data_IF_870859633204
#
_entry.id   IF_870859633204
#
_cell.length_a   1.000
_cell.length_b   1.000
_cell.length_c   1.000
_cell.angle_alpha   90.00
_cell.angle_beta   90.00
_cell.angle_gamma   90.00
#
_symmetry.space_group_name_H-M   'P 1'
#
loop_
_entity.id
_entity.type
_entity.pdbx_description
1 polymer ?
#
# COMPACT_ATOMS: atom_id res chain seq x y z
N UNK A 1 9.69 -13.49 7.30
CA UNK A 1 10.65 -13.14 6.37
C UNK A 1 10.36 -12.50 5.46
N UNK A 2 10.76 -11.11 5.42
CA UNK A 2 9.73 -9.83 4.34
C UNK A 2 10.03 -10.74 2.95
N UNK A 3 9.63 -9.56 1.93
CA UNK A 3 9.90 -9.92 0.30
C UNK A 3 11.32 -9.13 -0.20
N UNK A 4 12.00 -8.10 0.90
CA UNK A 4 12.76 -8.02 0.76
C UNK A 4 14.26 -8.59 1.20
N UNK A 5 13.63 -9.57 2.27
CA UNK A 5 14.79 -10.72 2.35
C UNK A 5 14.48 -12.14 1.51
N UNK A 6 13.73 -12.13 1.19
CA UNK A 6 13.45 -13.02 0.48
C UNK A 6 13.90 -13.05 -1.03
N UNK A 7 13.56 -11.59 -1.29
CA UNK A 7 14.80 -11.04 -2.57
C UNK A 7 16.39 -10.84 -2.37
N UNK A 8 16.99 -10.84 -1.54
CA UNK A 8 18.15 -10.47 -1.28
C UNK A 8 18.70 -12.34 -0.84
N UNK A 9 17.94 -13.09 -0.62
CA UNK A 9 18.32 -14.48 -0.58
C UNK A 9 18.06 -15.11 -1.97
N UNK A 10 16.80 -14.89 -2.69
CA UNK A 10 16.68 -15.77 -3.90
C UNK A 10 18.42 -15.10 -4.96
N UNK A 11 18.68 -13.45 -4.59
CA UNK A 11 19.89 -13.09 -5.09
C UNK A 11 20.79 -13.67 -4.39
N UNK A 12 21.43 -13.97 -3.82
CA UNK A 12 22.34 -15.07 -2.86
C UNK A 12 22.30 -16.42 -3.33
N UNK A 13 21.60 -17.01 -3.64
CA UNK A 13 21.34 -17.89 -4.55
C UNK A 13 21.88 -18.25 -6.21
N UNK A 14 21.09 -17.37 -6.81
CA UNK A 14 21.80 -16.63 -8.21
C UNK A 14 23.39 -16.37 -8.11
N UNK A 15 23.85 -15.62 -7.05
CA UNK A 15 25.35 -15.20 -7.03
C UNK A 15 25.81 -16.72 -6.98
N UNK A 16 25.63 -17.44 -6.01
CA UNK A 16 26.14 -18.60 -5.68
C UNK A 16 26.38 -20.05 -7.16
N UNK A 17 25.04 -19.63 -7.88
CA UNK A 17 25.12 -20.54 -8.98
C UNK A 17 25.81 -19.99 -9.96
N UNK A 18 26.03 -18.67 -10.47
CA UNK A 18 26.89 -18.10 -11.13
C UNK A 18 28.50 -18.40 -10.79
N UNK A 19 28.79 -18.14 -9.08
CA UNK A 19 30.14 -18.36 -8.94
C UNK A 19 30.70 -19.87 -8.75
N UNK A 20 29.63 -20.62 -8.94
CA UNK A 20 30.40 -22.30 -8.72
C UNK A 20 29.72 -22.87 -10.40
N UNK A 21 29.72 -21.85 -11.52
CA UNK A 21 29.73 -22.14 -12.70
C UNK A 21 28.62 -22.92 -13.53
N UNK A 22 27.22 -23.42 -12.29
CA UNK A 22 26.12 -23.72 -12.29
C UNK A 22 25.19 -23.09 -13.58
N UNK A 23 25.23 -21.87 -13.68
CA UNK A 23 24.28 -21.26 -14.32
C UNK A 23 25.21 -19.67 -14.60
N UNK A 24 25.56 -19.93 -16.57
CA UNK A 24 26.36 -19.45 -16.56
C UNK A 24 25.31 -17.87 -16.62
N UNK A 25 25.88 -16.54 -16.86
CA UNK A 25 25.61 -15.50 -17.61
C UNK A 25 25.54 -14.64 -16.13
N UNK A 26 25.22 -13.09 -16.59
CA UNK A 26 25.38 -12.03 -15.69
C UNK A 26 24.50 -11.91 -14.41
N UNK A 27 24.83 -11.86 -13.40
CA UNK A 27 24.08 -11.75 -11.72
C UNK A 27 22.99 -10.73 -11.95
N UNK A 28 21.68 -10.49 -12.05
CA UNK A 28 21.24 -9.49 -12.11
C UNK A 28 21.30 -8.13 -10.78
N UNK A 29 21.31 -7.23 -11.13
CA UNK A 29 21.37 -6.54 -10.06
C UNK A 29 20.80 -6.78 -9.01
N UNK A 30 19.49 -6.63 -9.27
CA UNK A 30 18.00 -6.88 -8.12
C UNK A 30 17.40 -7.92 -8.36
N UNK A 31 16.72 -8.87 -7.60
CA UNK A 31 15.68 -9.89 -7.87
C UNK A 31 14.46 -9.24 -7.12
N UNK A 32 13.39 -9.27 -7.48
CA UNK A 32 11.95 -9.11 -7.69
C UNK A 32 11.52 -10.17 -7.03
N UNK A 33 10.77 -10.34 -5.80
CA UNK A 33 10.19 -11.25 -5.10
C UNK A 33 8.82 -10.44 -4.54
N UNK A 34 7.65 -10.29 -5.25
CA UNK A 34 6.29 -10.01 -4.85
C UNK A 34 5.47 -11.03 -4.44
N UNK A 35 4.56 -10.32 -3.65
CA UNK A 35 3.18 -11.37 -3.41
C UNK A 35 2.70 -11.98 -4.18
N UNK A 36 1.95 -13.09 -4.35
CA UNK A 36 1.19 -13.53 -5.44
C UNK A 36 -0.10 -12.93 -5.22
N UNK A 37 0.09 -12.75 -6.44
CA UNK A 37 -1.52 -12.47 -7.43
C UNK A 37 -3.00 -13.04 -6.44
N UNK A 38 -3.86 -12.64 -6.55
CA UNK A 38 -5.14 -13.19 -6.07
C UNK A 38 -5.15 -14.37 -6.99
N UNK A 39 -5.76 -15.60 -6.42
CA UNK A 39 -5.68 -17.03 -7.22
C UNK A 39 -3.93 -17.46 -7.73
N UNK A 40 -3.11 -17.22 -6.96
CA UNK A 40 -1.62 -17.74 -7.31
C UNK A 40 -1.22 -18.76 -6.80
N UNK A 41 0.01 -19.32 -6.82
CA UNK A 41 0.38 -20.34 -6.12
C UNK A 41 1.52 -19.38 -4.73
N UNK A 42 0.95 -19.98 -3.17
CA UNK A 42 2.31 -19.63 -1.93
C UNK A 42 1.51 -17.96 -1.73
N UNK A 43 2.66 -17.31 -1.20
CA UNK A 43 2.50 -16.15 -0.30
C UNK A 43 2.90 -15.36 -1.30
N UNK A 44 4.38 -15.73 -2.09
CA UNK A 44 5.40 -15.17 -2.68
C UNK A 44 5.87 -15.77 -4.09
N UNK A 45 6.25 -15.16 -4.96
CA UNK A 45 6.52 -15.28 -6.31
C UNK A 45 7.29 -14.84 -6.86
N UNK A 46 8.50 -15.14 -7.56
CA UNK A 46 9.58 -14.36 -8.43
C UNK A 46 9.51 -15.11 -9.89
N UNK A 47 9.53 -14.11 -10.70
CA UNK A 47 9.70 -14.96 -12.21
C UNK A 47 11.03 -14.61 -12.98
N UNK A 48 12.15 -14.56 -11.31
CA UNK A 48 13.70 -14.52 -12.00
C UNK A 48 14.43 -15.80 -12.88
N UNK A 49 14.02 -16.93 -12.71
CA UNK A 49 14.16 -17.75 -13.57
C UNK A 49 13.72 -17.45 -15.11
N UNK A 50 13.05 -16.97 -15.46
CA UNK A 50 12.30 -16.46 -16.60
C UNK A 50 13.25 -15.21 -17.53
N UNK A 51 14.23 -14.55 -16.71
CA UNK A 51 15.29 -13.34 -17.13
C UNK A 51 16.51 -14.49 -17.52
N UNK A 52 16.82 -14.95 -16.10
CA UNK A 52 17.67 -15.99 -16.46
C UNK A 52 17.82 -16.61 -17.08
N UNK A 53 16.90 -17.85 -17.77
CA UNK A 53 17.18 -18.66 -18.77
C UNK A 53 17.40 -18.87 -20.18
N UNK A 54 17.27 -17.26 -20.50
CA UNK A 54 17.92 -16.90 -22.07
C UNK A 54 19.66 -16.79 -22.07
N UNK A 55 20.35 -16.31 -21.02
CA UNK A 55 21.55 -15.95 -21.28
C UNK A 55 22.10 -17.11 -20.81
N UNK A 56 21.81 -18.13 -19.94
CA UNK A 56 22.22 -19.46 -19.52
C UNK A 56 21.85 -20.78 -20.16
N UNK A 57 21.26 -20.49 -21.66
CA UNK A 57 21.19 -21.59 -22.70
C UNK A 57 20.13 -22.23 -22.08
N UNK A 58 19.60 -22.34 -21.29
CA UNK A 58 18.79 -23.47 -20.61
C UNK A 58 17.26 -22.81 -20.35
N UNK A 59 16.09 -23.71 -20.28
CA UNK A 59 14.74 -23.52 -19.93
C UNK A 59 14.54 -22.96 -19.34
N UNK A 60 13.57 -22.30 -18.74
CA UNK A 60 12.90 -21.38 -17.30
C UNK A 60 12.94 -22.20 -16.39
N UNK A 61 12.30 -23.57 -16.60
CA UNK A 61 11.89 -24.25 -16.22
C UNK A 61 13.25 -25.14 -14.70
N UNK A 62 14.07 -25.35 -15.50
CA UNK A 62 15.30 -25.70 -15.20
C UNK A 62 16.20 -24.96 -14.74
N UNK A 63 16.30 -23.78 -15.18
CA UNK A 63 16.84 -22.40 -13.83
C UNK A 63 15.94 -22.85 -12.38
N UNK A 64 15.05 -22.70 -13.06
CA UNK A 64 14.13 -22.55 -11.62
C UNK A 64 14.43 -23.80 -10.50
N UNK A 65 14.09 -25.10 -11.16
CA UNK A 65 14.28 -26.14 -10.39
C UNK A 65 16.20 -26.36 -9.83
N UNK A 66 16.86 -25.69 -10.51
CA UNK A 66 18.18 -25.68 -10.06
C UNK A 66 18.41 -24.52 -8.59
N UNK A 67 17.51 -23.45 -8.94
CA UNK A 67 17.19 -22.47 -8.09
C UNK A 67 16.99 -22.88 -6.83
N UNK A 68 15.74 -23.83 -6.92
CA UNK A 68 14.99 -24.17 -5.94
C UNK A 68 15.99 -25.25 -5.09
N UNK A 69 16.46 -25.97 -5.64
CA UNK A 69 17.18 -27.30 -4.86
C UNK A 69 18.15 -25.95 -3.95
N UNK A 70 19.10 -25.07 -4.66
CA UNK A 70 19.80 -24.63 -3.35
C UNK A 70 19.17 -23.92 -2.49
N UNK A 71 17.93 -22.83 -2.80
CA UNK A 71 17.11 -22.50 -1.90
C UNK A 71 16.38 -22.92 -0.79
N UNK A 72 15.92 -24.53 -1.07
CA UNK A 72 15.74 -25.55 -0.15
C UNK A 72 17.21 -25.79 0.88
N UNK A 73 18.27 -25.77 0.20
CA UNK A 73 19.72 -26.14 0.97
C UNK A 73 20.14 -24.93 2.16
N UNK A 74 19.59 -23.77 2.01
CA UNK A 74 19.92 -22.33 2.43
C UNK A 74 18.74 -22.69 4.29
N UNK A 75 19.73 -22.22 5.14
CA UNK A 75 19.33 -22.70 6.41
C UNK A 75 18.14 -21.65 6.91
N UNK A 76 18.51 -20.54 6.01
CA UNK A 76 17.55 -19.56 6.30
C UNK A 76 15.85 -19.22 5.71
N UNK A 77 16.10 -20.24 4.44
CA UNK A 77 14.58 -20.62 3.38
C UNK A 77 14.45 -21.61 4.40
N UNK A 78 15.06 -22.33 5.21
CA UNK A 78 14.66 -24.09 5.57
C UNK A 78 13.32 -23.88 6.92
N UNK A 79 13.91 -22.28 7.78
CA UNK A 79 13.19 -22.27 8.91
C UNK A 79 11.80 -21.33 8.77
N UNK A 80 12.14 -20.33 6.92
CA UNK A 80 11.22 -19.45 6.95
C UNK A 80 10.08 -20.09 6.00
N UNK A 81 10.43 -20.52 5.02
CA UNK A 81 9.19 -20.81 3.92
C UNK A 81 9.20 -22.71 4.29
N UNK A 82 8.22 -22.91 4.17
CA UNK A 82 7.19 -24.18 4.22
C UNK A 82 7.00 -25.27 3.35
N UNK A 83 7.47 -24.41 1.91
CA UNK A 83 7.36 -24.81 0.58
C UNK A 83 7.66 -23.98 -0.52
N UNK A 84 8.26 -24.18 -1.51
CA UNK A 84 8.94 -23.93 -2.84
C UNK A 84 8.38 -24.63 -4.14
N UNK A 85 7.30 -23.92 -4.81
CA UNK A 85 6.87 -24.76 -5.75
C UNK A 85 7.20 -23.87 -7.25
N UNK A 86 6.90 -24.93 -7.76
CA UNK A 86 6.95 -24.18 -9.54
C UNK A 86 5.92 -24.31 -10.38
N UNK A 87 5.74 -23.23 -10.81
CA UNK A 87 4.49 -22.89 -11.61
C UNK A 87 4.63 -22.48 -13.01
N UNK A 88 3.86 -22.89 -13.92
CA UNK A 88 3.93 -22.45 -15.40
C UNK A 88 5.24 -22.43 -16.10
N UNK A 89 5.96 -21.58 -16.91
CA UNK A 89 6.85 -21.65 -17.60
C UNK A 89 8.23 -20.98 -16.53
N UNK A 90 8.18 -21.21 -15.08
CA UNK A 90 9.24 -21.03 -14.55
C UNK A 90 9.12 -19.81 -13.09
N UNK A 91 7.90 -20.05 -13.01
CA UNK A 91 8.09 -19.11 -11.31
C UNK A 91 8.02 -19.68 -10.10
N UNK A 92 8.45 -19.37 -9.58
CA UNK A 92 9.42 -19.86 -7.93
C UNK A 92 8.48 -19.26 -7.17
N UNK A 93 7.20 -19.83 -6.53
CA UNK A 93 6.36 -19.52 -5.76
C UNK A 93 6.91 -20.37 -4.37
N UNK A 94 6.22 -18.96 -3.04
CA UNK A 94 6.81 -19.34 -1.62
C UNK A 94 5.93 -19.12 -0.90
N UNK A 95 5.83 -20.75 -0.07
CA UNK A 95 4.83 -20.41 1.07
C UNK A 95 5.39 -20.59 2.37
N UNK A 96 4.94 -19.43 3.08
CA UNK A 96 5.79 -19.16 4.40
C UNK A 96 5.35 -20.53 5.69
N UNK A 97 6.54 -20.65 6.43
CA UNK A 97 5.66 -21.29 7.33
C UNK A 97 4.87 -20.57 8.30
N UNK A 98 3.92 -20.77 8.71
CA UNK A 98 3.04 -20.45 9.93
C UNK A 98 3.33 -19.66 10.85
N UNK A 99 4.62 -20.13 11.50
CA UNK A 99 5.09 -19.90 12.64
C UNK A 99 5.75 -18.17 12.02
N UNK A 100 6.70 -18.48 11.15
CA UNK A 100 7.13 -17.46 10.64
C UNK A 100 6.04 -15.84 9.87
N UNK A 101 5.15 -16.46 9.42
CA UNK A 101 4.05 -16.12 8.84
C UNK A 101 3.07 -15.09 9.91
N UNK A 102 2.99 -15.65 11.44
CA UNK A 102 2.78 -14.92 12.15
C UNK A 102 3.62 -13.57 12.92
N UNK A 103 4.42 -14.31 13.53
CA UNK A 103 5.88 -13.15 13.70
C UNK A 103 6.04 -12.25 12.66
N UNK A 104 5.88 -12.38 11.59
CA UNK A 104 6.02 -11.47 10.51
C UNK A 104 4.85 -10.44 10.72
N UNK A 105 3.43 -10.94 10.85
CA UNK A 105 2.36 -10.39 11.18
C UNK A 105 2.36 -9.50 12.29
N UNK A 106 3.05 -10.20 13.17
CA UNK A 106 2.62 -9.65 14.98
C UNK A 106 3.93 -8.56 14.60
N UNK A 107 4.97 -7.87 13.90
CA UNK A 107 6.24 -7.21 13.88
C UNK A 107 5.30 -5.90 12.93
N UNK A 108 4.84 -6.55 11.76
CA UNK A 108 3.77 -5.25 10.71
C UNK A 108 2.90 -4.93 11.50
N UNK A 109 2.12 -5.16 12.57
CA UNK A 109 1.01 -4.73 13.36
C UNK A 109 1.80 -4.10 14.35
N UNK A 110 2.94 -4.59 15.14
CA UNK A 110 3.19 -3.16 15.77
C UNK A 110 3.84 -2.18 15.25
N UNK A 111 4.62 -2.17 14.24
CA UNK A 111 5.16 -1.16 13.68
C UNK A 111 4.16 -0.23 12.96
N UNK A 112 3.34 -0.78 12.55
CA UNK A 112 2.25 0.14 12.19
C UNK A 112 1.73 1.08 13.14
N UNK A 113 1.32 0.38 14.67
CA UNK A 113 0.90 1.07 15.54
C UNK A 113 1.63 1.76 16.52
N UNK A 114 2.98 1.66 16.58
CA UNK A 114 4.09 2.60 17.08
C UNK A 114 4.35 4.04 16.09
N UNK A 115 4.47 3.48 14.70
CA UNK A 115 4.33 4.77 14.11
C UNK A 115 3.38 5.47 13.78
N UNK A 116 2.03 4.78 13.52
CA UNK A 116 0.65 5.74 13.58
C UNK A 116 0.22 6.42 12.03
N UNK A 117 -0.60 7.31 11.69
CA UNK A 117 -0.24 8.16 10.88
C UNK A 117 0.68 8.34 10.15
N UNK A 118 2.01 8.07 10.45
CA UNK A 118 3.74 7.78 10.21
C UNK A 118 3.67 6.59 9.22
N UNK A 119 3.64 5.65 9.52
CA UNK A 119 3.85 4.81 8.90
C UNK A 119 4.25 4.72 7.67
N UNK A 120 5.18 4.19 6.98
CA UNK A 120 5.84 4.01 5.59
C UNK A 120 6.01 4.99 5.25
N UNK A 121 6.40 6.47 5.94
CA UNK A 121 7.23 7.43 5.50
C UNK A 121 8.62 6.67 5.66
N UNK A 122 9.71 7.38 4.97
CA UNK A 122 10.57 6.72 5.05
C UNK A 122 11.58 7.78 4.29
N UNK A 123 13.45 7.20 3.56
CA UNK A 123 14.51 8.06 3.53
C UNK A 123 14.76 7.42 1.41
N UNK A 124 14.07 7.15 1.20
CA UNK A 124 14.14 6.56 -0.40
C UNK A 124 14.27 7.48 -0.94
N UNK A 125 14.30 8.91 -1.04
CA UNK A 125 14.44 10.10 -1.80
C UNK A 125 15.18 11.12 -1.12
N UNK A 126 15.89 10.71 0.57
CA UNK A 126 17.28 11.51 0.68
C UNK A 126 18.32 11.81 -0.04
N UNK A 127 18.57 13.12 -0.25
CA UNK A 127 19.64 13.59 -0.71
C UNK A 127 18.95 14.18 -2.37
N UNK A 128 17.75 13.95 -2.72
CA UNK A 128 16.81 14.43 -3.80
C UNK A 128 16.45 15.60 -3.76
N UNK A 129 16.90 16.72 -4.71
CA UNK A 129 16.13 17.99 -4.52
C UNK A 129 15.00 18.28 -5.33
N UNK A 130 13.85 18.52 -5.20
CA UNK A 130 12.78 18.75 -6.23
C UNK A 130 12.23 19.72 -5.80
N UNK A 131 12.39 20.88 -7.55
CA UNK A 131 11.89 21.90 -7.50
C UNK A 131 10.19 21.57 -8.37
N UNK A 132 9.41 22.08 -7.78
CA UNK A 132 7.94 22.10 -8.40
C UNK A 132 7.51 23.42 -9.10
N UNK A 133 7.40 23.57 -10.12
CA UNK A 133 6.67 24.91 -10.91
C UNK A 133 5.38 25.41 -10.52
N UNK A 134 4.64 26.30 -10.18
CA UNK A 134 3.08 26.86 -9.95
C UNK A 134 2.37 26.47 -11.34
N UNK A 135 0.99 26.61 -10.38
CA UNK A 135 0.28 25.96 -11.27
C UNK A 135 -0.96 27.01 -11.45
N UNK A 136 -1.98 27.28 -12.42
CA UNK A 136 -3.16 28.69 -12.06
C UNK A 136 -4.22 27.55 -12.41
N UNK A 137 -4.05 26.01 -12.83
CA UNK A 137 -5.23 25.26 -12.53
C UNK A 137 -5.71 24.66 -11.77
N UNK A 138 -7.01 24.41 -11.14
CA UNK A 138 -7.11 24.33 -9.83
C UNK A 138 -6.86 22.69 -9.24
N UNK A 139 -6.63 21.55 -10.40
CA UNK A 139 -6.36 20.03 -10.20
C UNK A 139 -4.96 19.83 -9.85
N UNK A 140 -3.92 20.86 -11.36
CA UNK A 140 -2.81 20.80 -11.17
C UNK A 140 -2.26 21.58 -9.63
N UNK A 141 -2.86 22.53 -9.25
CA UNK A 141 -2.23 23.35 -7.49
C UNK A 141 -2.54 22.24 -6.63
N UNK A 142 -3.50 21.21 -6.52
CA UNK A 142 -3.88 20.58 -5.49
C UNK A 142 -2.81 19.17 -5.62
N UNK A 143 -2.93 18.93 -6.99
CA UNK A 143 -1.36 17.91 -7.31
C UNK A 143 -0.10 18.18 -6.75
N UNK A 144 0.48 19.42 -7.37
CA UNK A 144 1.65 19.59 -7.30
C UNK A 144 1.53 19.51 -5.22
N UNK A 145 0.78 20.11 -4.55
CA UNK A 145 0.63 19.94 -2.77
C UNK A 145 0.75 18.82 -2.49
N UNK A 146 -0.12 17.89 -3.00
CA UNK A 146 -0.14 16.38 -2.35
C UNK A 146 1.38 15.44 -3.37
N UNK A 147 1.89 16.36 -4.41
CA UNK A 147 3.07 15.60 -4.51
C UNK A 147 4.04 15.87 -3.93
N UNK A 148 4.37 17.15 -3.34
CA UNK A 148 5.68 17.89 -2.59
C UNK A 148 5.39 17.27 -1.44
N UNK A 149 4.04 16.68 -0.58
CA UNK A 149 4.11 16.13 0.68
C UNK A 149 4.31 15.07 0.73
N UNK A 150 3.99 14.09 -0.36
CA UNK A 150 4.26 12.63 -0.45
C UNK A 150 5.81 12.57 -0.56
N UNK A 151 6.62 13.48 -1.38
CA UNK A 151 7.84 13.47 -1.72
C UNK A 151 8.73 13.50 -0.35
N UNK A 152 8.16 14.47 0.26
CA UNK A 152 8.55 15.19 1.77
C UNK A 152 8.56 13.74 2.52
N UNK A 153 7.43 13.16 2.72
CA UNK A 153 7.66 11.49 3.33
C UNK A 153 8.68 10.61 3.07
N UNK A 154 9.23 10.87 1.98
CA UNK A 154 9.72 10.01 1.44
C UNK A 154 11.21 10.69 1.45
N UNK A 155 11.50 11.59 2.28
CA UNK A 155 12.73 12.63 2.54
C UNK A 155 13.24 13.46 1.40
N UNK A 156 12.87 13.50 0.46
CA UNK A 156 12.96 14.56 -0.23
C UNK A 156 13.06 16.11 -0.06
N UNK A 157 14.16 16.97 -0.12
CA UNK A 157 13.74 18.52 -0.02
C UNK A 157 13.01 18.93 -1.41
N UNK A 158 11.95 19.11 -1.14
CA UNK A 158 11.28 19.75 -2.04
C UNK A 158 10.40 21.33 -1.89
N UNK A 159 11.14 22.19 -2.81
CA UNK A 159 10.43 23.29 -3.38
C UNK A 159 9.51 23.89 -4.35
N UNK A 160 8.54 24.08 -3.79
CA UNK A 160 7.34 25.04 -4.91
C UNK A 160 7.44 26.49 -5.07
N UNK A 161 7.83 26.61 -6.08
CA UNK A 161 8.00 27.71 -6.53
C UNK A 161 6.48 28.69 -6.53
N UNK A 162 7.52 30.15 -6.45
CA UNK A 162 5.94 31.21 -6.68
C UNK A 162 6.12 31.36 -8.27
N UNK A 163 6.97 31.28 -8.92
CA UNK A 163 7.30 31.98 -10.35
C UNK A 163 7.80 30.92 -10.83
N UNK A 164 7.96 30.62 -12.86
CA UNK A 164 8.42 29.39 -12.91
C UNK A 164 9.76 29.57 -13.45
N UNK A 165 10.85 28.90 -12.48
CA UNK A 165 12.16 29.27 -12.59
C UNK A 165 12.96 27.83 -13.72
N UNK A 166 13.68 27.80 -14.21
CA UNK A 166 14.75 27.03 -14.68
C UNK A 166 14.89 25.79 -14.15
N UNK A 167 14.68 24.80 -14.79
CA UNK A 167 14.83 23.45 -13.91
C UNK A 167 13.74 23.10 -12.73
N UNK A 168 12.63 23.66 -12.75
CA UNK A 168 11.41 23.39 -11.73
C UNK A 168 10.34 22.08 -12.75
N UNK A 169 10.09 21.18 -12.50
CA UNK A 169 9.39 20.23 -12.56
C UNK A 169 7.89 21.05 -12.32
N UNK A 170 6.91 20.54 -13.84
CA UNK A 170 5.73 21.10 -14.54
C UNK A 170 4.80 19.64 -14.29
N UNK A 171 3.87 19.77 -13.31
CA UNK A 171 2.81 18.86 -13.34
C UNK A 171 1.72 19.00 -14.16
N UNK A 172 1.50 18.35 -14.72
CA UNK A 172 0.33 18.88 -15.91
C UNK A 172 -0.74 17.99 -15.82
N UNK A 173 -1.66 17.06 -15.18
CA UNK A 173 -2.76 15.98 -15.20
C UNK A 173 -3.71 16.95 -15.86
N UNK A 174 -4.75 16.38 -16.51
CA UNK A 174 -6.02 16.56 -17.21
C UNK A 174 -6.70 17.43 -16.21
N UNK A 175 -6.89 18.75 -16.86
CA UNK A 175 -7.67 19.69 -15.79
C UNK A 175 -9.08 19.28 -15.30
N UNK A 176 -9.25 19.90 -14.39
CA UNK A 176 -10.85 20.02 -14.00
C UNK A 176 -11.75 20.28 -15.41
N UNK A 177 -12.78 20.12 -15.07
CA UNK A 177 -13.62 20.85 -16.28
C UNK A 177 -13.91 21.99 -16.05
N UNK A 178 -13.94 23.25 -16.78
CA UNK A 178 -14.06 24.07 -16.56
C UNK A 178 -16.07 24.37 -16.19
N UNK A 179 -16.86 24.95 -15.70
CA UNK A 179 -18.15 25.29 -16.41
C UNK A 179 -17.90 26.76 -17.13
N UNK A 180 -18.94 27.02 -17.51
CA UNK A 180 -19.21 28.20 -18.51
C UNK A 180 -18.42 29.61 -17.54
N UNK A 181 -18.13 29.65 -16.90
CA UNK A 181 -17.62 31.00 -15.94
C UNK A 181 -16.09 30.91 -15.04
N UNK A 182 -15.39 31.67 -14.87
CA UNK A 182 -13.93 31.63 -13.99
C UNK A 182 -14.14 31.13 -12.83
N UNK A 183 -15.16 31.37 -12.37
CA UNK A 183 -15.54 31.37 -10.92
C UNK A 183 -15.92 29.05 -10.48
N UNK A 184 -15.71 28.68 -11.41
CA UNK A 184 -15.84 27.48 -11.27
C UNK A 184 -15.58 26.57 -9.73
N UNK A 185 -14.48 27.10 -9.26
CA UNK A 185 -13.41 26.16 -8.46
C UNK A 185 -13.58 26.77 -6.87
N UNK A 186 -14.68 27.66 -7.09
CA UNK A 186 -15.79 28.42 -5.85
C UNK A 186 -16.91 27.60 -5.57
N UNK A 187 -17.48 27.88 -7.04
CA UNK A 187 -18.55 26.99 -7.13
C UNK A 187 -18.54 25.33 -6.35
N UNK A 188 -16.84 24.42 -7.37
CA UNK A 188 -17.08 23.02 -6.88
C UNK A 188 -17.11 22.90 -5.33
N UNK A 189 -15.63 24.08 -4.77
CA UNK A 189 -15.81 24.21 -3.48
C UNK A 189 -16.97 24.43 -2.50
N UNK A 190 -18.13 25.34 -2.54
CA UNK A 190 -19.29 25.04 -2.51
C UNK A 190 -20.16 24.51 -2.00
N UNK A 191 -20.32 23.49 -3.38
CA UNK A 191 -21.07 22.81 -3.44
C UNK A 191 -20.85 20.74 -2.91
N UNK A 192 -19.24 20.77 -2.85
CA UNK A 192 -18.85 19.52 -2.90
C UNK A 192 -18.16 19.68 -0.91
N UNK A 193 -17.42 20.80 -0.41
CA UNK A 193 -16.80 21.05 0.20
C UNK A 193 -14.95 20.67 -0.36
N UNK A 194 -14.39 20.60 1.10
CA UNK A 194 -12.74 20.60 0.57
C UNK A 194 -12.52 19.20 0.73
N UNK A 195 -13.02 18.53 0.99
CA UNK A 195 -12.63 16.96 1.52
C UNK A 195 -13.15 15.63 -0.15
N UNK A 196 -14.19 16.39 -0.29
CA UNK A 196 -14.71 15.63 -2.03
C UNK A 196 -14.66 16.47 -2.97
N UNK A 197 -14.33 17.40 -3.12
CA UNK A 197 -13.30 18.26 -4.03
C UNK A 197 -11.91 17.33 -4.31
N UNK A 198 -11.22 17.24 -3.01
CA UNK A 198 -9.65 16.97 -3.17
C UNK A 198 -9.54 15.86 -3.37
N UNK A 199 -10.81 14.76 -2.82
CA UNK A 199 -11.06 13.07 -3.62
C UNK A 199 -11.26 13.29 -5.16
N UNK A 200 -12.22 13.78 -5.69
CA UNK A 200 -12.34 13.93 -7.15
C UNK A 200 -11.61 14.31 -7.70
N UNK A 201 -10.22 15.25 -7.32
CA UNK A 201 -8.96 15.87 -7.84
C UNK A 201 -8.02 14.91 -8.13
N UNK A 202 -7.99 13.96 -6.49
CA UNK A 202 -6.53 13.37 -6.87
C UNK A 202 -6.97 12.00 -6.99
N UNK A 203 -7.93 11.09 -7.02
CA UNK A 203 -8.63 9.85 -7.18
C UNK A 203 -8.49 9.94 -8.22
N UNK A 204 -8.45 10.02 -9.23
CA UNK A 204 -8.29 9.49 -11.14
C UNK A 204 -7.10 9.94 -11.23
N UNK A 205 -6.05 8.97 -12.11
CA UNK A 205 -5.21 9.19 -12.52
C UNK A 205 -4.47 10.73 -12.94
N UNK A 206 -3.71 11.13 -13.39
CA UNK A 206 -3.00 12.35 -14.06
C UNK A 206 -3.65 12.41 -15.31
N UNK A 207 -4.18 11.29 -16.43
CA UNK A 207 -4.68 10.93 -17.45
C UNK A 207 -5.75 11.48 -17.89
N UNK A 208 -6.71 11.02 -16.43
CA UNK A 208 -8.26 11.20 -16.92
C UNK A 208 -8.92 12.48 -15.87
N UNK A 209 -9.83 12.25 -16.45
CA UNK A 209 -10.79 13.42 -16.18
C UNK A 209 -11.36 13.26 -14.68
N UNK A 210 -11.24 14.23 -13.89
CA UNK A 210 -11.81 14.30 -12.55
C UNK A 210 -13.51 14.39 -12.36
N UNK A 211 -14.15 13.53 -12.12
CA UNK A 211 -16.04 13.40 -11.83
C UNK A 211 -16.63 14.26 -11.32
N UNK A 212 -16.56 15.80 -11.91
CA UNK A 212 -17.11 16.91 -11.34
C UNK A 212 -18.09 17.32 -12.20
N UNK A 213 -18.67 16.26 -13.34
CA UNK A 213 -19.41 17.09 -13.82
C UNK A 213 -21.24 16.75 -13.51
N UNK A 214 -22.23 17.74 -13.84
CA UNK A 214 -23.47 17.56 -12.92
C UNK A 214 -24.28 16.46 -12.00
N UNK A 215 -23.35 14.99 -13.08
CA UNK A 215 -24.36 13.48 -12.72
C UNK A 215 -23.28 12.97 -11.45
N UNK A 216 -22.31 13.22 -11.76
CA UNK A 216 -21.11 12.29 -10.81
C UNK A 216 -20.81 13.28 -9.38
N UNK A 217 -20.30 14.89 -9.61
CA UNK A 217 -20.07 15.14 -8.50
C UNK A 217 -21.14 14.78 -7.54
N UNK A 218 -23.00 15.10 -7.31
CA UNK A 218 -23.73 14.49 -5.92
C UNK A 218 -23.23 13.31 -5.45
N UNK A 219 -22.76 12.72 -6.03
CA UNK A 219 -22.48 11.12 -6.04
C UNK A 219 -21.27 10.86 -4.91
N UNK A 220 -20.29 12.05 -4.94
CA UNK A 220 -19.53 12.01 -3.98
C UNK A 220 -19.98 12.51 -2.75
N UNK A 221 -21.19 13.35 -2.64
CA UNK A 221 -21.74 13.79 -1.45
C UNK A 221 -22.79 12.22 -0.50
N UNK A 222 -23.13 11.44 -1.40
CA UNK A 222 -23.98 10.32 -0.90
C UNK A 222 -23.30 9.58 0.08
N UNK A 223 -23.69 9.16 1.16
CA UNK A 223 -23.20 8.31 2.06
C UNK A 223 -23.86 7.15 2.34
N UNK A 224 -23.21 6.25 1.21
CA UNK A 224 -23.30 4.68 0.61
C UNK A 224 -22.19 4.30 0.40
N UNK A 225 -22.26 2.78 0.33
CA UNK A 225 -20.85 2.44 0.57
C UNK A 225 -20.39 2.47 -1.06
N UNK A 226 -20.85 2.49 -1.13
CA UNK A 226 -20.50 2.73 -3.46
C UNK A 226 -19.73 3.60 -3.55
N UNK A 227 -19.93 4.82 -2.44
CA UNK A 227 -19.05 6.04 -2.45
C UNK A 227 -17.40 5.34 -1.82
N UNK A 228 -16.67 5.79 -2.47
CA UNK A 228 -14.80 5.61 -2.10
C UNK A 228 -14.83 6.42 -1.38
N UNK A 229 -14.84 7.75 -1.21
CA UNK A 229 -15.07 8.66 0.14
C UNK A 229 -15.40 8.25 1.18
N UNK A 230 -16.66 8.14 1.08
CA UNK A 230 -18.07 7.72 2.25
C UNK A 230 -16.87 6.46 3.06
N UNK A 231 -17.16 5.59 2.19
CA UNK A 231 -16.32 3.86 2.55
C UNK A 231 -15.25 4.08 3.06
N UNK A 232 -14.53 4.97 2.54
CA UNK A 232 -13.01 5.60 3.25
C UNK A 232 -12.79 6.26 4.54
N UNK A 233 -13.47 7.30 4.93
CA UNK A 233 -13.74 8.07 5.90
C UNK A 233 -14.48 7.27 6.93
N UNK A 234 -15.19 6.21 6.76
CA UNK A 234 -15.77 5.58 7.50
C UNK A 234 -15.34 4.44 8.17
N UNK A 235 -14.56 3.50 7.62
CA UNK A 235 -13.81 2.51 8.09
C UNK A 235 -12.84 3.30 8.74
N UNK A 236 -12.36 4.83 8.51
CA UNK A 236 -11.67 5.18 9.84
C UNK A 236 -12.12 5.54 11.18
N UNK A 237 -13.20 6.33 10.87
CA UNK A 237 -14.17 6.34 11.95
C UNK A 237 -14.57 4.98 12.93
N UNK A 238 -15.12 3.98 11.88
CA UNK A 238 -15.49 2.71 12.76
C UNK A 238 -14.24 1.97 13.60
N UNK A 239 -12.91 1.97 12.90
CA UNK A 239 -11.97 1.80 13.63
C UNK A 239 -11.83 2.61 14.94
N UNK A 240 -11.70 3.92 15.12
CA UNK A 240 -12.35 4.48 16.02
C UNK A 240 -13.66 4.11 17.27
N UNK A 241 -14.07 4.00 16.48
CA UNK A 241 -15.55 3.48 17.53
C UNK A 241 -15.46 2.53 18.44
N UNK A 242 -14.75 1.27 17.28
CA UNK A 242 -13.90 -0.06 18.09
C UNK A 242 -13.26 0.09 19.13
N UNK A 243 -12.08 1.07 18.90
CA UNK A 243 -10.72 1.52 19.80
C UNK A 243 -11.59 1.82 21.30
N UNK A 244 -12.92 2.90 20.89
CA UNK A 244 -13.86 3.84 21.80
C UNK A 244 -14.18 2.56 22.91
N UNK A 245 -14.82 1.47 22.08
CA UNK A 245 -16.10 0.89 22.56
C UNK A 245 -14.92 -0.38 23.21
N UNK A 246 -14.01 -0.36 22.80
CA UNK A 246 -12.86 -1.93 23.39
C UNK A 246 -12.49 -1.00 24.92
N UNK A 247 -11.90 -0.27 24.58
CA UNK A 247 -12.19 0.48 25.76
C UNK A 247 -12.65 0.68 27.26
N UNK A 248 -13.83 0.49 27.12
CA UNK A 248 -14.70 0.62 27.70
C UNK A 248 -15.41 -1.06 28.47
N UNK A 249 -14.73 -1.42 27.26
CA UNK A 249 -14.85 -3.19 27.99
C UNK A 249 -14.19 -4.10 28.72
N UNK A 250 -12.74 -2.89 28.74
CA UNK A 250 -11.39 -2.79 29.38
C UNK A 250 -10.16 -3.74 28.67
N UNK A 251 -10.77 -3.54 26.96
CA UNK A 251 -9.72 -4.93 26.33
C UNK A 251 -8.69 -3.80 25.59
N UNK A 252 -7.40 -4.44 25.33
CA UNK A 252 -6.41 -3.62 25.03
C UNK A 252 -5.76 -4.03 23.76
N UNK A 253 -5.78 -3.76 22.81
CA UNK A 253 -5.35 -3.81 21.27
C UNK A 253 -3.57 -4.77 21.90
N UNK A 254 -3.81 -6.23 21.05
CA UNK A 254 -2.41 -6.91 21.10
C UNK A 254 -3.09 -7.82 20.00
N UNK A 255 -1.38 -7.79 18.98
CA UNK A 255 -1.32 -9.17 18.29
C UNK A 255 -0.81 -10.03 18.65
N UNK A 256 -1.34 -11.24 18.87
CA UNK A 256 -0.97 -12.41 19.10
C UNK A 256 -1.34 -13.55 18.71
N UNK A 257 -2.62 -13.32 17.69
CA UNK A 257 -3.01 -14.35 16.75
C UNK A 257 -3.67 -14.30 15.30
N UNK A 258 -3.07 -15.14 14.77
CA UNK A 258 -3.45 -15.18 13.32
C UNK A 258 -4.35 -15.91 12.86
N UNK A 259 -5.64 -15.28 12.37
CA UNK A 259 -6.69 -15.57 11.30
C UNK A 259 -6.10 -15.99 10.07
N UNK A 260 -6.28 -16.70 9.12
CA UNK A 260 -6.23 -16.71 7.70
C UNK A 260 -7.20 -15.95 6.80
N UNK A 261 -8.49 -15.14 7.87
CA UNK A 261 -9.46 -14.18 7.39
C UNK A 261 -8.24 -12.74 7.37
N UNK A 262 -7.16 -12.69 7.98
CA UNK A 262 -6.68 -11.68 8.17
C UNK A 262 -5.73 -11.44 6.98
N UNK A 263 -5.75 -11.98 6.45
CA UNK A 263 -4.58 -12.17 5.09
C UNK A 263 -4.62 -10.96 4.24
N UNK A 264 -6.31 -10.65 3.56
CA UNK A 264 -6.04 -9.32 2.68
C UNK A 264 -5.98 -8.07 3.24
N UNK A 265 -6.42 -8.06 4.83
CA UNK A 265 -6.08 -6.68 5.41
C UNK A 265 -4.49 -6.49 5.72
N UNK A 266 -3.87 -7.64 6.25
CA UNK A 266 -2.00 -7.92 6.48
C UNK A 266 -1.36 -7.30 5.32
N UNK A 267 -2.17 -7.96 4.36
CA UNK A 267 -1.64 -7.45 2.88
C UNK A 267 -1.91 -5.95 2.35
N UNK A 268 -2.63 -5.56 2.67
CA UNK A 268 -3.28 -3.97 2.22
C UNK A 268 -1.98 -2.87 3.25
N UNK A 269 -1.53 -3.61 4.36
CA UNK A 269 -1.16 -2.63 5.76
C UNK A 269 0.18 -2.90 5.07
N UNK A 270 0.66 -4.08 4.44
CA UNK A 270 2.36 -4.45 4.76
C UNK A 270 2.56 -3.63 3.21
N UNK A 271 1.76 -3.50 1.94
CA UNK A 271 2.14 -2.43 1.09
C UNK A 271 2.20 -0.91 0.59
N UNK A 272 1.37 -0.67 2.02
CA UNK A 272 1.53 0.91 2.46
C UNK A 272 2.80 1.51 1.46
N UNK A 273 3.82 1.08 2.88
CA UNK A 273 5.43 1.87 2.44
C UNK A 273 5.50 2.13 1.28
N UNK A 274 5.58 0.72 0.12
CA UNK A 274 5.89 0.87 -1.05
C UNK A 274 4.92 1.68 -2.05
N UNK A 275 3.69 1.48 -1.66
CA UNK A 275 2.80 2.29 -2.35
C UNK A 275 3.04 4.08 -2.23
N UNK A 276 3.54 4.28 -1.25
CA UNK A 276 4.05 5.71 -0.96
C UNK A 276 5.04 6.18 -1.69
N UNK A 277 6.04 5.18 -1.07
CA UNK A 277 7.61 5.58 -2.06
C UNK A 277 7.22 5.57 -3.43
N UNK A 278 5.92 4.48 -4.48
CA UNK A 278 5.66 4.64 -5.85
C UNK A 278 4.92 6.17 -5.97
N UNK A 279 3.52 6.08 -5.28
CA UNK A 279 3.33 7.22 -5.51
C UNK A 279 4.32 8.91 -5.56
N UNK A 280 5.11 9.09 -4.46
CA UNK A 280 5.98 10.23 -4.76
C UNK A 280 7.12 9.53 -5.61
N UNK A 281 7.73 8.96 -6.24
CA UNK A 281 8.09 8.46 -7.62
C UNK A 281 7.90 8.80 -8.97
N UNK A 282 6.58 8.50 -8.80
CA UNK A 282 5.40 8.71 -10.37
C UNK A 282 5.00 10.17 -9.85
N UNK A 283 4.67 10.58 -9.17
CA UNK A 283 4.23 12.10 -8.98
C UNK A 283 2.76 11.72 -8.79
N UNK A 284 2.23 10.76 -8.51
CA UNK A 284 0.70 10.03 -8.65
C UNK A 284 -0.22 9.79 -7.48
N UNK A 285 -0.68 10.67 -6.99
CA UNK A 285 -1.07 10.68 -5.80
C UNK A 285 -2.39 9.97 -5.61
N UNK A 286 -3.37 9.52 -6.87
CA UNK A 286 -4.15 8.59 -7.37
C UNK A 286 -3.72 7.49 -6.56
N UNK A 287 -2.80 6.85 -6.45
CA UNK A 287 -1.95 5.65 -6.23
C UNK A 287 -2.68 5.35 -5.02
N UNK A 288 -2.16 6.49 -3.62
CA UNK A 288 -1.97 6.31 -2.69
C UNK A 288 -3.99 6.51 -2.25
N UNK A 289 -4.90 7.07 -3.22
CA UNK A 289 -6.24 7.02 -2.85
C UNK A 289 -6.63 5.93 -3.64
N UNK A 290 -6.38 5.04 -3.83
CA UNK A 290 -7.05 3.81 -4.48
C UNK A 290 -6.03 2.38 -3.71
N UNK A 291 -4.70 2.74 -2.84
CA UNK A 291 -4.68 2.10 -1.94
C UNK A 291 -5.21 2.20 -1.01
N UNK A 292 -5.69 3.53 -0.28
CA UNK A 292 -6.87 3.97 0.78
C UNK A 292 -8.38 3.09 0.87
N UNK A 293 -8.73 3.02 -0.58
CA UNK A 293 -9.63 2.68 -0.42
C UNK A 293 -9.78 1.00 -0.79
N UNK A 294 -8.63 0.19 -1.33
CA UNK A 294 -8.25 -1.07 -1.02
C UNK A 294 -8.10 -1.40 0.75
N UNK A 295 -7.47 -0.40 1.33
CA UNK A 295 -7.13 -0.91 3.00
C UNK A 295 -8.53 -0.71 3.82
N UNK A 296 -9.57 0.26 3.29
CA UNK A 296 -10.85 0.43 3.88
C UNK A 296 -11.39 -1.08 3.28
N UNK A 297 -11.81 -1.45 2.61
CA UNK A 297 -12.20 -2.35 2.08
C UNK A 297 -12.43 -3.81 2.95
N UNK A 298 -10.83 -3.80 2.55
CA UNK A 298 -9.81 -5.26 3.15
C UNK A 298 -10.23 -4.59 4.61
N UNK A 299 -10.15 -4.08 5.70
CA UNK A 299 -10.57 -3.55 7.16
C UNK A 299 -12.27 -3.82 7.12
N UNK A 300 -13.07 -3.78 6.02
CA UNK A 300 -14.60 -3.67 6.39
C UNK A 300 -14.62 -4.77 6.04
N UNK A 301 -14.21 -5.93 5.32
CA UNK A 301 -14.69 -6.92 5.06
C UNK A 301 -14.23 -7.85 5.91
N UNK A 302 -12.87 -7.65 6.51
CA UNK A 302 -12.58 -8.46 8.51
C UNK A 302 -13.49 -8.70 8.87
N UNK A 303 -13.97 -7.34 9.97
CA UNK A 303 -14.74 -7.03 10.48
C UNK A 303 -16.25 -7.91 10.79
N UNK A 304 -16.88 -7.89 9.21
CA UNK A 304 -17.73 -8.56 9.35
C UNK A 304 -17.50 -9.95 9.47
N UNK A 305 -16.51 -10.23 9.09
CA UNK A 305 -16.15 -12.13 9.04
C UNK A 305 -15.35 -12.64 10.52
N UNK A 306 -14.93 -11.65 10.84
CA UNK A 306 -14.06 -11.62 12.39
C UNK A 306 -14.70 -10.31 13.17
N UNK A 307 -15.66 -9.73 14.21
CA UNK A 307 -16.13 -9.49 14.99
C UNK A 307 -14.50 -8.74 15.89
N UNK A 308 -14.15 -7.88 16.13
CA UNK A 308 -13.16 -6.88 16.86
C UNK A 308 -13.40 -7.24 18.66
N UNK A 309 -14.57 -6.86 18.60
CA UNK A 309 -15.46 -6.59 19.88
C UNK A 309 -16.05 -8.16 20.17
N UNK A 310 -16.38 -8.32 21.58
CA UNK A 310 -17.19 -9.41 22.19
C UNK A 310 -18.65 -9.38 22.21
N UNK A 311 -19.60 -10.16 21.65
CA UNK A 311 -20.72 -10.05 21.76
C UNK A 311 -21.60 -11.16 22.46
N UNK A 312 -22.71 -10.97 23.42
CA UNK A 312 -23.72 -11.51 24.29
C UNK A 312 -22.74 -12.03 25.16
N UNK A 313 -22.60 -13.19 25.57
CA UNK A 313 -21.85 -14.37 26.81
C UNK A 313 -20.20 -14.09 26.64
N UNK A 314 -19.90 -13.54 25.20
CA UNK A 314 -18.49 -14.31 24.77
C UNK A 314 -17.38 -13.23 25.83
N UNK A 315 -16.33 -13.86 26.27
CA UNK A 315 -16.03 -13.69 27.34
C UNK A 315 -14.65 -12.93 26.17
N UNK A 316 -14.10 -11.87 26.22
CA UNK A 316 -12.57 -11.44 26.02
C UNK A 316 -11.85 -11.91 26.09
N UNK A 317 -10.89 -12.40 24.89
CA UNK A 317 -9.56 -12.88 24.32
C UNK A 317 -8.86 -12.82 23.64
N UNK A 318 -7.50 -13.45 23.22
CA UNK A 318 -6.21 -13.01 22.44
C UNK A 318 -6.68 -12.41 20.85
N UNK A 319 -7.95 -13.43 20.46
CA UNK A 319 -8.60 -13.23 18.86
C UNK A 319 -9.12 -11.68 19.26
N UNK A 320 -9.96 -11.46 19.89
CA UNK A 320 -10.68 -10.00 20.00
C UNK A 320 -9.61 -8.82 20.16
N UNK A 321 -8.58 -9.36 21.14
CA UNK A 321 -7.44 -8.28 21.00
C UNK A 321 -6.36 -8.16 19.66
N UNK A 322 -6.40 -9.23 19.13
CA UNK A 322 -5.65 -9.53 17.83
C UNK A 322 -6.61 -8.58 16.47
N UNK A 323 -7.41 -8.80 16.65
CA UNK A 323 -8.83 -8.34 15.62
C UNK A 323 -8.50 -6.74 15.57
N UNK A 324 -8.56 -6.13 17.16
CA UNK A 324 -8.87 -4.87 17.56
C UNK A 324 -7.41 -4.08 17.41
N UNK A 325 -6.13 -5.33 17.22
CA UNK A 325 -5.06 -4.26 17.13
C UNK A 325 -5.05 -4.10 15.44
N UNK A 326 -5.70 -4.76 14.45
CA UNK A 326 -5.33 -5.11 13.23
C UNK A 326 -6.70 -4.13 12.94
N UNK A 327 -7.62 -3.62 13.87
CA UNK A 327 -8.54 -2.38 13.32
C UNK A 327 -7.42 -1.11 13.81
N UNK A 328 -6.80 -1.07 15.27
CA UNK A 328 -6.07 0.14 14.80
C UNK A 328 -5.25 0.30 14.10
N UNK A 329 -4.52 -0.92 14.01
CA UNK A 329 -3.49 -0.06 12.24
C UNK A 329 -4.19 0.03 10.95
N UNK A 330 -5.42 -0.52 10.71
CA UNK A 330 -5.91 -0.28 9.64
C UNK A 330 -6.42 1.36 9.47
N UNK A 331 -7.13 1.86 10.60
CA UNK A 331 -7.00 3.16 11.29
C UNK A 331 -6.44 4.22 10.94
N UNK A 332 -4.73 3.67 11.82
CA UNK A 332 -3.53 4.36 11.91
C UNK A 332 -3.00 4.52 10.06
N UNK A 333 -3.30 3.96 9.25
CA UNK A 333 -3.03 3.82 7.74
C UNK A 333 -3.99 4.53 7.01
N UNK A 334 -5.20 4.79 7.25
CA UNK A 334 -6.24 5.44 6.67
C UNK A 334 -6.27 6.62 7.23
N UNK A 335 -5.55 7.27 8.63
CA UNK A 335 -5.32 8.69 9.02
C UNK A 335 -4.44 9.25 8.49
N UNK A 336 -3.30 8.52 8.23
CA UNK A 336 -2.16 8.67 7.40
C UNK A 336 -1.95 9.23 6.02
N UNK A 337 -3.00 8.11 5.11
CA UNK A 337 -3.06 8.84 3.66
C UNK A 337 -4.18 9.71 3.56
N UNK A 338 -5.22 9.75 4.71
CA UNK A 338 -6.22 10.92 4.29
C UNK A 338 -5.68 12.48 4.74
N UNK A 339 -4.73 12.30 5.25
CA UNK A 339 -4.48 13.63 5.60
C UNK A 339 -2.80 13.51 4.58
N UNK A 340 -2.10 12.65 3.92
CA UNK A 340 -1.30 13.33 2.99
C UNK A 340 -2.28 13.29 1.27
N UNK A 341 -3.53 13.15 1.29
CA UNK A 341 -4.49 13.73 -0.12
C UNK A 341 -5.10 15.18 0.93
N UNK A 342 -4.77 16.10 1.64
CA UNK A 342 -5.76 16.73 2.47
C UNK A 342 -7.03 16.45 3.08
N UNK A 343 -7.56 15.36 3.11
CA UNK A 343 -8.79 15.31 3.19
C UNK A 343 -8.84 14.53 5.14
N UNK A 344 -9.67 15.06 5.38
CA UNK A 344 -10.19 14.62 7.24
C UNK A 344 -10.49 13.75 7.15
N UNK A 345 -9.89 13.25 7.76
CA UNK A 345 -10.27 11.56 8.72
C UNK A 345 -10.98 11.93 10.42
N UNK A 346 -12.23 11.46 10.18
CA UNK A 346 -13.40 12.31 11.14
C UNK A 346 -13.56 10.77 12.30
N UNK A 347 -13.25 11.38 13.59
CA UNK A 347 -13.36 10.48 14.85
C UNK A 347 -15.29 10.20 14.61
N UNK A 348 -15.82 10.63 14.14
CA UNK A 348 -17.28 10.17 13.77
C UNK A 348 -17.89 10.64 12.32
N UNK A 349 -18.45 9.39 12.13
CA UNK A 349 -19.98 9.65 10.72
C UNK A 349 -21.19 9.31 11.11
#
# INVERSE_FOLDING_TARGET
>A
MTPAELSRTVRHAVCRAVADDALPGPVPERVVVERSRPGGSGDYATGVALRLARPAGRSPRDVAGMLRERLVADPGVGRAVERIEITGPGFLNFTLARSTARDTAADLVRTVLREGPRYGHGTALAGTAVALAPADELRAGVWIRTVADLLRTQGATVTVTTETVPGAETLRPVPAPRGSDHLDHLDHLARLGPDALRWALLRPAAHDRPPLGPAEAPALLVQRDANPLFRTRYAHARARALARNAAHLGITPGYEEREDAHSALLTALGDHPATLEAAARLRAPDRLARHLEHTAEAFLRCQETLPPLPFGDEKPSAAHRSRLALAAAAGAVLAGGLSLLGIDAPEHL
#
